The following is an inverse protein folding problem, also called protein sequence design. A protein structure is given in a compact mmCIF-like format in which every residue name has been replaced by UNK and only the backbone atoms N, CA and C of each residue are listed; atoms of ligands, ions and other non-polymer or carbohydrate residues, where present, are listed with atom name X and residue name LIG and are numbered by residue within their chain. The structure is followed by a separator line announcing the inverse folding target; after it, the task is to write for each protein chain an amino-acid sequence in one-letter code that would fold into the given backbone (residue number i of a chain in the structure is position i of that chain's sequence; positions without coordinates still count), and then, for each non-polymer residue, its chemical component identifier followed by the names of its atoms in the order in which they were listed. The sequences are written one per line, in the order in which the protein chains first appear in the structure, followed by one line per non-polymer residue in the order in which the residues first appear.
data_IF_184117359555
#
_entry.id   IF_184117359555
#
_cell.length_a   1.000
_cell.length_b   1.000
_cell.length_c   1.000
_cell.angle_alpha   90.00
_cell.angle_beta   90.00
_cell.angle_gamma   90.00
#
_symmetry.space_group_name_H-M   'P 1'
#
loop_
_entity.id
_entity.type
_entity.pdbx_description
1 polymer ?
#
# COMPACT_ATOMS: atom_id res chain seq x y z
N UNK A 1 1.20 -5.62 28.18
CA UNK A 1 1.42 -4.26 28.13
C UNK A 1 1.77 -3.67 26.66
N UNK A 2 0.03 -4.35 26.02
CA UNK A 2 0.34 -3.90 24.74
C UNK A 2 0.17 -2.23 24.33
N UNK A 3 0.49 -2.12 23.12
CA UNK A 3 0.16 0.25 22.95
C UNK A 3 -1.55 -0.01 22.91
N UNK A 4 -1.44 0.68 23.97
CA UNK A 4 -2.88 1.40 23.90
C UNK A 4 -3.24 2.55 22.24
N UNK A 5 -4.43 2.38 22.09
CA UNK A 5 -4.84 3.45 20.85
C UNK A 5 -4.53 4.71 21.00
N UNK A 6 -4.18 5.26 22.55
CA UNK A 6 -4.34 6.76 22.48
C UNK A 6 -2.68 6.93 22.46
N UNK A 7 -1.80 6.05 22.73
CA UNK A 7 -0.62 6.30 22.71
C UNK A 7 0.02 6.39 21.29
N UNK A 8 -0.81 5.41 20.39
CA UNK A 8 -0.75 5.13 18.73
C UNK A 8 -1.02 6.88 18.42
N UNK A 9 -1.93 6.91 18.78
CA UNK A 9 -2.95 8.55 18.27
C UNK A 9 -1.70 9.72 18.98
N UNK A 10 -1.12 9.65 19.95
CA UNK A 10 -0.48 10.84 20.35
C UNK A 10 1.24 10.86 18.93
N UNK A 11 1.38 9.43 18.89
CA UNK A 11 2.68 9.52 18.10
C UNK A 11 1.76 9.89 16.53
N UNK A 12 0.93 9.35 16.11
CA UNK A 12 0.58 10.06 15.13
C UNK A 12 0.49 11.12 14.69
N UNK A 13 -0.20 11.87 15.53
CA UNK A 13 -0.17 13.55 15.93
C UNK A 13 1.12 14.07 15.68
N UNK A 14 2.25 13.62 16.40
CA UNK A 14 3.78 13.89 15.99
C UNK A 14 4.25 14.19 14.87
N UNK A 15 4.17 12.20 14.45
CA UNK A 15 4.21 12.77 12.82
C UNK A 15 3.73 13.30 11.78
N UNK A 16 2.33 13.75 12.07
CA UNK A 16 1.46 14.37 11.34
C UNK A 16 1.89 15.70 11.19
N UNK A 17 2.41 16.45 12.70
CA UNK A 17 3.11 17.82 12.53
C UNK A 17 4.12 17.93 11.76
N UNK A 18 5.54 16.61 11.92
CA UNK A 18 6.61 16.59 11.34
C UNK A 18 6.50 16.76 9.72
N UNK A 19 5.58 15.48 9.35
CA UNK A 19 5.76 15.60 8.08
C UNK A 19 4.67 16.44 7.50
N UNK A 20 3.71 16.30 7.87
CA UNK A 20 2.19 17.37 7.33
C UNK A 20 1.34 16.22 7.45
N UNK A 21 -0.43 16.55 7.16
CA UNK A 21 -1.01 16.00 7.19
C UNK A 21 -1.30 15.11 5.81
N UNK A 22 -0.66 16.46 4.62
CA UNK A 22 -0.80 15.56 3.37
C UNK A 22 0.30 14.90 2.67
N UNK A 23 1.18 14.08 3.70
CA UNK A 23 2.38 13.02 3.16
C UNK A 23 1.62 12.11 3.09
N UNK A 24 1.02 11.56 4.35
CA UNK A 24 0.71 10.12 4.14
C UNK A 24 -0.59 9.35 3.21
N UNK A 25 -1.62 10.66 3.22
CA UNK A 25 -1.96 10.29 1.74
C UNK A 25 -1.37 10.08 0.60
N UNK A 26 -0.40 11.13 0.42
CA UNK A 26 0.76 10.87 -0.70
C UNK A 26 1.24 9.49 -1.08
N UNK A 27 1.98 9.13 0.34
CA UNK A 27 2.85 7.78 0.74
C UNK A 27 1.43 6.56 0.64
N UNK A 28 0.50 6.68 0.80
CA UNK A 28 -0.57 5.82 0.36
C UNK A 28 -1.37 5.10 -1.16
N UNK A 29 -1.12 6.67 -1.09
CA UNK A 29 -1.17 6.96 -3.20
C UNK A 29 -0.24 6.30 -3.98
N UNK A 30 0.99 6.14 -3.30
CA UNK A 30 2.41 5.74 -3.96
C UNK A 30 1.96 4.01 -3.79
N UNK A 31 2.11 3.45 -2.54
CA UNK A 31 1.80 2.07 -2.37
C UNK A 31 0.96 2.08 -2.86
N UNK A 32 -0.26 2.16 -3.13
CA UNK A 32 -1.55 2.16 -3.53
C UNK A 32 -1.31 1.08 -5.11
N UNK A 33 -0.96 2.37 -6.21
CA UNK A 33 -0.43 2.11 -6.89
C UNK A 33 0.72 1.29 -7.21
N UNK A 34 1.54 0.81 -6.08
CA UNK A 34 2.68 -0.03 -6.49
C UNK A 34 2.12 -1.48 -6.47
N UNK A 35 1.00 -1.55 -5.28
CA UNK A 35 0.16 -2.74 -5.06
C UNK A 35 -0.38 -3.27 -6.18
N UNK A 36 -0.91 -1.86 -6.58
CA UNK A 36 -2.08 -2.34 -8.10
C UNK A 36 -1.48 -2.84 -9.12
N UNK A 37 -0.53 -2.35 -9.49
CA UNK A 37 0.41 -2.50 -10.94
C UNK A 37 1.45 -4.41 -10.18
N UNK A 38 1.63 -4.34 -8.97
CA UNK A 38 2.15 -5.39 -8.54
C UNK A 38 0.78 -6.90 -8.95
N UNK A 39 0.18 -6.48 -8.23
CA UNK A 39 -1.22 -7.68 -8.52
C UNK A 39 -1.40 -7.54 -9.76
N UNK A 40 -1.36 -6.50 -10.72
CA UNK A 40 -1.77 -6.63 -12.52
C UNK A 40 -0.19 -7.93 -13.22
N UNK A 41 0.56 -7.00 -12.38
CA UNK A 41 1.97 -7.85 -13.53
C UNK A 41 1.85 -9.35 -12.77
N UNK A 42 1.49 -9.40 -11.33
CA UNK A 42 1.33 -11.12 -10.91
C UNK A 42 -0.04 -11.66 -11.71
N UNK A 43 -0.98 -11.47 -11.99
CA UNK A 43 -2.14 -11.82 -12.71
C UNK A 43 -2.10 -11.88 -13.99
N UNK A 44 -1.23 -11.40 -15.37
CA UNK A 44 -0.58 -11.12 -15.88
C UNK A 44 0.23 -13.09 -16.09
N UNK A 45 1.44 -12.62 -14.96
CA UNK A 45 2.06 -14.11 -15.35
C UNK A 45 1.10 -15.26 -14.84
N UNK A 46 0.41 -15.25 -14.11
CA UNK A 46 -0.80 -16.51 -13.96
C UNK A 46 -1.57 -16.78 -14.80
N UNK A 47 -2.26 -16.00 -15.88
CA UNK A 47 -3.37 -15.97 -16.52
C UNK A 47 -2.40 -16.31 -18.14
N UNK A 48 -1.25 -15.55 -18.32
CA UNK A 48 -0.35 -15.50 -19.57
C UNK A 48 0.22 -16.93 -19.64
N UNK A 49 0.03 -18.33 -18.70
CA UNK A 49 0.26 -19.70 -18.67
C UNK A 49 -0.89 -20.25 -19.55
N UNK A 50 -2.01 -19.43 -19.61
CA UNK A 50 -3.35 -20.45 -20.26
C UNK A 50 -3.33 -20.31 -21.96
N UNK A 51 -2.93 -19.06 -22.43
CA UNK A 51 -3.34 -18.46 -23.92
C UNK A 51 -2.06 -18.82 -24.62
N UNK A 52 -0.90 -19.11 -24.39
CA UNK A 52 0.09 -20.55 -25.09
C UNK A 52 -0.30 -21.80 -25.89
N UNK A 53 -1.54 -22.56 -25.06
CA UNK A 53 -2.24 -23.92 -25.60
C UNK A 53 -3.60 -23.80 -26.76
N UNK A 54 -3.24 -23.11 -27.40
CA UNK A 54 -4.82 -22.93 -28.50
C UNK A 54 -4.08 -23.20 -29.72
N UNK A 55 -4.44 -24.55 -29.72
CA UNK A 55 -3.83 -25.51 -31.61
C UNK A 55 -4.48 -24.38 -32.22
#
# INVERSE_FOLDING_TARGET
MGLNFSELLVILVIILILFGPGKLPEIGKAIGRGIREFKKAQKDVVDGEDEEKKP
#
